data_IF_832494754104
#
_entry.id   IF_832494754104
#
_cell.length_a   1.000
_cell.length_b   1.000
_cell.length_c   1.000
_cell.angle_alpha   90.00
_cell.angle_beta   90.00
_cell.angle_gamma   90.00
#
_symmetry.space_group_name_H-M   'P 1'
#
loop_
_entity.id
_entity.type
_entity.pdbx_description
1 polymer ?
#
# COMPACT_ATOMS: atom_id res chain seq x y z
N UNK A 1 0.20 11.76 -17.36
CA UNK A 1 1.76 11.91 -16.59
C UNK A 1 1.67 12.84 -15.60
N UNK A 2 0.43 13.45 -14.98
CA UNK A 2 0.42 14.22 -13.65
C UNK A 2 -0.14 13.51 -12.45
N UNK A 3 -0.34 12.39 -12.42
CA UNK A 3 -1.00 11.53 -11.55
C UNK A 3 0.33 11.09 -10.53
N UNK A 4 1.30 11.25 -11.17
CA UNK A 4 2.21 10.02 -10.48
C UNK A 4 2.85 10.78 -8.89
N UNK A 5 2.49 11.89 -8.94
CA UNK A 5 3.70 13.06 -7.89
C UNK A 5 2.66 13.49 -6.56
N UNK A 6 1.60 12.98 -6.61
CA UNK A 6 0.44 13.05 -5.37
C UNK A 6 0.94 12.33 -3.82
N UNK A 7 1.32 11.01 -4.69
CA UNK A 7 1.18 10.46 -3.14
C UNK A 7 3.11 10.45 -2.67
N UNK A 8 4.06 11.06 -3.26
CA UNK A 8 5.72 11.38 -2.72
C UNK A 8 5.40 12.67 -1.93
N UNK A 9 4.37 13.85 -2.17
CA UNK A 9 4.43 15.04 -1.50
C UNK A 9 3.43 14.85 -0.53
N UNK A 10 2.36 14.21 -0.23
CA UNK A 10 1.46 13.70 0.64
C UNK A 10 2.05 13.00 1.63
N UNK A 11 3.04 12.12 1.38
CA UNK A 11 4.23 10.96 2.19
C UNK A 11 4.96 12.14 2.93
N UNK A 12 6.10 13.39 2.39
CA UNK A 12 6.45 13.60 2.44
C UNK A 12 5.59 14.40 3.78
N UNK A 13 5.14 14.70 3.33
CA UNK A 13 4.02 16.03 4.72
C UNK A 13 3.68 14.99 6.08
N UNK A 14 3.19 13.80 5.88
CA UNK A 14 3.04 12.98 6.45
C UNK A 14 4.42 13.04 7.49
N UNK A 15 5.54 12.54 6.93
CA UNK A 15 6.42 12.20 7.68
C UNK A 15 6.77 13.75 8.17
N UNK A 16 6.63 14.67 7.58
CA UNK A 16 7.23 16.11 8.35
C UNK A 16 6.10 16.45 9.29
N UNK A 17 4.74 16.10 9.19
CA UNK A 17 4.10 16.47 10.28
C UNK A 17 4.10 15.49 12.06
N UNK A 18 4.52 14.22 11.15
CA UNK A 18 4.46 13.00 12.44
C UNK A 18 6.01 13.80 13.15
N UNK A 19 7.31 14.02 12.66
CA UNK A 19 8.16 14.69 13.28
C UNK A 19 7.96 15.78 13.73
N UNK A 20 7.53 16.56 13.33
CA UNK A 20 7.22 17.76 13.99
C UNK A 20 6.77 17.67 15.52
N UNK A 21 5.67 17.12 15.58
CA UNK A 21 4.51 16.52 16.66
C UNK A 21 5.36 15.78 17.95
N UNK A 22 6.29 14.56 17.26
CA UNK A 22 7.48 13.74 17.96
C UNK A 22 8.36 15.03 18.89
N UNK A 23 9.01 15.89 17.96
CA UNK A 23 9.50 16.93 18.53
C UNK A 23 8.41 17.69 19.77
N UNK A 24 7.78 18.85 19.29
CA UNK A 24 6.87 18.77 20.23
C UNK A 24 6.72 18.04 21.74
N UNK A 25 6.48 16.50 21.59
CA UNK A 25 6.07 15.79 22.67
C UNK A 25 7.05 15.77 23.50
N UNK A 26 8.74 15.79 22.80
CA UNK A 26 9.87 15.82 23.71
C UNK A 26 10.04 16.97 24.09
N UNK A 27 9.72 18.24 24.06
CA UNK A 27 9.62 19.47 24.85
C UNK A 27 8.46 19.43 26.06
N UNK A 28 7.38 19.17 25.60
CA UNK A 28 6.29 19.26 26.27
C UNK A 28 6.06 18.23 27.94
N UNK A 29 6.54 16.36 26.86
CA UNK A 29 6.80 15.89 28.37
C UNK A 29 7.70 15.88 29.37
N UNK A 30 9.06 16.76 29.30
CA UNK A 30 9.63 16.92 30.51
C UNK A 30 8.78 18.41 31.47
N UNK A 31 8.40 19.16 30.66
CA UNK A 31 7.77 20.30 31.44
C UNK A 31 6.38 20.01 32.28
N UNK A 32 6.29 18.86 31.68
CA UNK A 32 5.22 18.45 32.56
C UNK A 32 5.06 17.74 33.64
N UNK A 33 6.61 17.12 33.73
CA UNK A 33 7.10 16.34 34.98
C UNK A 33 7.26 17.67 35.90
N UNK A 34 8.08 18.68 35.57
CA UNK A 34 8.77 19.59 36.14
C UNK A 34 7.47 20.65 36.80
N UNK A 35 6.33 20.41 36.04
CA UNK A 35 5.56 21.45 36.73
C UNK A 35 4.67 20.04 38.03
N UNK A 36 4.51 18.70 37.90
CA UNK A 36 4.42 18.24 38.93
C UNK A 36 4.88 17.97 39.94
N UNK A 37 6.07 18.21 39.77
CA UNK A 37 7.44 17.76 40.84
C UNK A 37 7.47 19.26 41.40
N UNK A 38 7.51 20.51 41.12
CA UNK A 38 7.13 21.74 41.34
C UNK A 38 5.57 22.27 42.53
N UNK A 39 4.70 21.17 41.51
CA UNK A 39 3.33 21.04 42.67
C UNK A 39 3.52 19.98 43.77
N UNK A 40 4.64 19.21 43.74
CA UNK A 40 4.49 18.15 44.51
C UNK A 40 5.48 18.66 46.09
N UNK A 41 6.37 19.76 45.12
CA UNK A 41 7.57 20.34 46.33
C UNK A 41 7.13 21.24 47.49
N UNK A 42 5.77 21.31 47.95
CA UNK A 42 5.28 22.40 48.94
C UNK A 42 5.99 23.50 48.85
N UNK A 43 6.51 24.00 47.88
CA UNK A 43 7.30 25.09 47.72
C UNK A 43 5.88 26.51 47.99
N UNK A 44 6.49 27.51 48.73
CA UNK A 44 5.62 28.88 49.30
C UNK A 44 5.18 29.70 47.86
N UNK A 45 5.81 29.23 46.71
CA UNK A 45 4.68 29.71 45.46
C UNK A 45 3.93 29.62 44.78
N UNK A 46 4.57 28.20 45.52
CA UNK A 46 2.51 27.29 45.06
C UNK A 46 1.67 27.47 45.98
N UNK A 47 1.96 27.06 47.29
CA UNK A 47 1.12 27.59 48.01
C UNK A 47 0.02 28.56 48.35
N UNK A 48 0.79 29.58 47.57
CA UNK A 48 0.09 30.73 47.02
C UNK A 48 -0.65 30.98 46.46
N UNK A 49 -0.65 30.05 45.43
CA UNK A 49 -1.48 30.24 44.06
C UNK A 49 -1.62 28.42 43.24
N UNK A 50 -2.50 27.68 44.57
CA UNK A 50 -2.45 26.75 43.92
C UNK A 50 -3.54 26.00 43.09
N UNK A 51 -4.28 26.87 42.97
CA UNK A 51 -5.14 26.88 41.50
C UNK A 51 -4.52 26.84 39.98
N UNK A 52 -3.77 27.80 39.76
CA UNK A 52 -2.95 28.03 38.92
C UNK A 52 -2.23 27.23 38.52
N UNK A 53 -1.04 26.60 39.29
CA UNK A 53 -0.68 25.61 38.87
C UNK A 53 -0.89 24.50 38.33
N UNK A 54 -2.07 24.11 39.19
CA UNK A 54 -3.20 23.19 39.00
C UNK A 54 -3.79 22.91 37.61
N UNK A 55 -3.90 24.17 37.31
CA UNK A 55 -4.36 24.45 35.54
C UNK A 55 -3.43 24.48 34.76
N UNK A 56 -2.48 24.83 34.96
CA UNK A 56 -1.26 24.78 34.18
C UNK A 56 -0.80 23.51 33.84
N UNK A 57 -0.68 22.20 34.88
CA UNK A 57 -0.69 20.96 34.88
C UNK A 57 -1.46 20.51 34.15
N UNK A 58 -2.65 21.07 34.15
CA UNK A 58 -4.23 20.18 33.69
C UNK A 58 -4.10 20.57 32.05
N UNK A 59 -3.64 21.94 32.08
CA UNK A 59 -3.57 22.48 29.98
C UNK A 59 -2.10 21.57 29.36
N UNK A 60 -1.23 21.40 30.11
CA UNK A 60 0.03 20.83 29.90
C UNK A 60 -0.09 19.35 29.44
N UNK A 61 -0.94 18.47 30.19
CA UNK A 61 -1.90 17.10 30.05
C UNK A 61 -2.62 17.02 29.28
N UNK A 62 -3.32 17.82 28.82
CA UNK A 62 -4.57 17.72 27.78
C UNK A 62 -3.28 18.51 26.36
N UNK A 63 -2.54 19.10 26.19
CA UNK A 63 -1.62 19.37 25.15
C UNK A 63 -0.90 17.99 24.98
N UNK A 64 -0.47 17.08 25.87
CA UNK A 64 -0.08 16.07 25.77
C UNK A 64 -0.76 14.76 25.04
N UNK A 65 -2.23 14.64 25.42
CA UNK A 65 -2.94 14.04 24.89
C UNK A 65 -3.27 14.19 23.79
N UNK A 66 -4.04 15.54 23.34
CA UNK A 66 -3.76 16.00 21.70
C UNK A 66 -2.30 15.61 20.80
N UNK A 67 -1.68 15.54 21.32
CA UNK A 67 -0.64 15.33 20.62
C UNK A 67 -0.34 14.08 20.10
N UNK A 68 -0.97 13.22 21.32
CA UNK A 68 -0.68 11.61 21.11
C UNK A 68 -1.86 11.19 20.14
N UNK A 69 -3.01 11.80 20.26
CA UNK A 69 -3.87 11.84 19.40
C UNK A 69 -3.73 12.42 17.50
N UNK A 70 -3.06 13.31 17.61
CA UNK A 70 -2.89 13.52 16.18
C UNK A 70 -1.76 12.79 15.99
N UNK A 71 -0.69 12.18 16.93
CA UNK A 71 0.57 10.77 16.17
C UNK A 71 -0.47 9.61 16.02
N UNK A 72 -1.45 9.25 16.54
CA UNK A 72 -2.62 8.25 16.22
C UNK A 72 -3.34 8.36 14.67
N UNK A 73 -3.05 9.69 15.03
CA UNK A 73 -4.26 9.98 13.51
C UNK A 73 -2.94 9.84 12.05
N UNK A 74 -2.21 10.44 12.35
CA UNK A 74 -0.72 10.39 11.38
C UNK A 74 -0.45 9.17 11.06
N UNK A 75 -0.45 8.23 12.06
CA UNK A 75 -0.01 6.65 11.96
C UNK A 75 -1.49 5.93 11.02
N UNK A 76 -2.40 6.44 11.25
CA UNK A 76 -3.50 5.89 10.82
C UNK A 76 -3.70 6.20 9.07
N UNK A 77 -3.14 7.22 8.96
CA UNK A 77 -3.52 8.32 7.49
C UNK A 77 -1.83 6.86 7.04
N UNK A 78 -1.34 6.96 7.22
CA UNK A 78 0.11 6.66 7.10
C UNK A 78 -0.13 4.73 6.08
N UNK A 79 -1.18 4.15 7.21
CA UNK A 79 -1.47 2.56 7.03
C UNK A 79 -2.78 2.82 5.42
N UNK A 80 -3.33 3.88 5.74
CA UNK A 80 -3.92 3.81 4.90
C UNK A 80 -3.27 4.07 3.43
N UNK A 81 -2.14 4.98 3.36
CA UNK A 81 -1.54 5.32 2.24
C UNK A 81 -0.96 4.13 1.60
N UNK A 82 -0.35 3.61 2.70
CA UNK A 82 0.39 2.23 2.54
C UNK A 82 -0.37 0.87 1.58
N UNK A 83 -1.22 0.73 2.26
CA UNK A 83 -2.73 -0.10 1.39
C UNK A 83 -3.04 0.37 0.47
N UNK A 84 -3.53 1.64 0.07
CA UNK A 84 -3.74 2.23 -1.19
C UNK A 84 -2.73 1.74 -2.33
N UNK A 85 -1.51 2.17 -1.87
CA UNK A 85 0.00 1.24 -2.50
C UNK A 85 0.06 -0.12 -2.28
N UNK A 86 -0.26 -1.04 -1.60
CA UNK A 86 -0.23 -2.57 -2.18
C UNK A 86 -1.63 -2.77 -2.75
N UNK A 87 -2.62 -2.06 -2.50
CA UNK A 87 -3.39 -2.44 -3.97
C UNK A 87 -3.10 -2.17 -4.92
N UNK A 88 -2.96 -0.95 -5.50
CA UNK A 88 -1.98 -0.52 -6.61
C UNK A 88 -1.23 -1.48 -7.71
N UNK A 89 -0.10 -1.59 -6.55
CA UNK A 89 0.74 -2.68 -6.59
C UNK A 89 0.39 -4.10 -7.26
N UNK A 90 -1.17 -4.81 -6.15
CA UNK A 90 -1.32 -6.10 -6.71
C UNK A 90 -2.41 -5.76 -7.62
N UNK A 91 -3.46 -5.03 -8.19
CA UNK A 91 -3.42 -4.80 -9.32
C UNK A 91 -2.64 -4.82 -10.86
N UNK A 92 -1.73 -3.97 -10.98
CA UNK A 92 -0.57 -4.01 -11.39
C UNK A 92 0.31 -5.73 -11.34
N UNK A 93 0.14 -6.22 -10.63
CA UNK A 93 1.10 -7.56 -10.94
C UNK A 93 -0.26 -8.55 -11.14
N UNK A 94 -1.18 -8.46 -11.19
CA UNK A 94 -2.60 -8.98 -11.28
C UNK A 94 -2.56 -9.00 -13.04
N UNK A 95 -2.20 -7.95 -13.51
CA UNK A 95 -2.25 -7.47 -14.84
C UNK A 95 -1.38 -8.21 -15.53
N UNK A 96 0.09 -8.24 -14.86
CA UNK A 96 1.50 -8.76 -15.49
C UNK A 96 1.37 -10.51 -15.64
N UNK A 97 0.50 -10.80 -14.26
CA UNK A 97 0.62 -12.32 -14.50
C UNK A 97 -0.29 -12.75 -15.51
N UNK A 98 -1.61 -12.16 -15.41
CA UNK A 98 -2.70 -12.01 -16.75
C UNK A 98 -2.07 -12.25 -17.89
N UNK A 99 -1.11 -11.30 -18.53
CA UNK A 99 -0.42 -10.83 -19.55
C UNK A 99 0.49 -12.37 -19.86
N UNK A 100 0.85 -12.66 -18.84
CA UNK A 100 1.81 -13.74 -18.83
C UNK A 100 0.97 -15.06 -19.19
N UNK A 101 -0.05 -15.31 -18.17
CA UNK A 101 -0.73 -16.35 -18.52
C UNK A 101 -1.21 -16.94 -20.36
N UNK A 102 -1.67 -15.63 -20.83
CA UNK A 102 -2.03 -15.87 -22.23
C UNK A 102 -0.65 -16.23 -22.85
N UNK A 103 0.31 -15.72 -22.97
CA UNK A 103 1.73 -15.39 -23.58
C UNK A 103 2.62 -17.07 -23.21
N UNK A 104 2.33 -17.44 -22.10
CA UNK A 104 3.98 -18.41 -21.86
C UNK A 104 3.13 -19.59 -22.78
N UNK A 105 1.89 -19.79 -22.71
CA UNK A 105 1.79 -21.50 -23.61
C UNK A 105 2.10 -21.09 -24.90
N UNK A 106 1.51 -19.92 -25.83
CA UNK A 106 1.64 -19.46 -27.33
C UNK A 106 3.00 -19.09 -27.45
N UNK A 107 3.92 -18.68 -26.23
CA UNK A 107 5.27 -18.89 -26.49
C UNK A 107 6.36 -20.05 -26.70
N UNK A 108 5.67 -20.93 -25.20
CA UNK A 108 6.27 -22.32 -25.56
C UNK A 108 6.16 -22.75 -26.49
N UNK A 109 4.28 -23.11 -27.31
CA UNK A 109 4.31 -23.76 -28.54
C UNK A 109 4.68 -22.97 -29.72
N UNK A 110 5.17 -22.04 -29.98
CA UNK A 110 5.53 -21.14 -30.34
C UNK A 110 7.46 -21.25 -30.86
N UNK A 111 7.85 -21.63 -29.82
CA UNK A 111 9.33 -21.92 -29.70
C UNK A 111 9.89 -23.09 -29.85
N UNK A 112 8.28 -24.15 -29.36
CA UNK A 112 8.72 -25.40 -29.70
C UNK A 112 8.61 -25.69 -31.40
N UNK A 113 8.28 -25.14 -31.65
CA UNK A 113 7.97 -25.12 -33.64
C UNK A 113 9.58 -24.53 -33.97
N UNK A 114 10.27 -23.37 -33.13
CA UNK A 114 11.13 -22.96 -33.83
C UNK A 114 12.48 -23.79 -33.29
N UNK A 115 12.41 -25.02 -32.65
CA UNK A 115 13.80 -26.21 -32.52
C UNK A 115 13.03 -26.62 -33.79
N UNK A 116 13.76 -27.07 -34.82
CA UNK A 116 13.80 -27.62 -35.62
C UNK A 116 14.14 -28.99 -35.61
N UNK A 117 12.80 -29.89 -35.03
CA UNK A 117 12.97 -31.41 -34.51
C UNK A 117 12.76 -31.63 -35.75
N UNK A 118 13.69 -32.66 -36.23
CA UNK A 118 12.93 -34.11 -37.34
C UNK A 118 12.02 -34.74 -36.82
N UNK A 119 11.03 -35.10 -37.49
CA UNK A 119 9.99 -36.18 -37.28
C UNK A 119 8.73 -35.38 -36.30
N UNK A 120 8.61 -33.86 -36.46
CA UNK A 120 7.03 -33.20 -36.26
C UNK A 120 5.87 -33.80 -36.42
N UNK A 121 5.12 -34.43 -36.06
CA UNK A 121 4.05 -34.91 -36.66
C UNK A 121 3.08 -34.26 -37.44
N UNK A 122 2.98 -34.12 -38.77
CA UNK A 122 1.99 -33.70 -39.48
C UNK A 122 2.85 -32.70 -40.37
N UNK A 123 4.38 -32.55 -40.27
CA UNK A 123 4.64 -31.46 -41.03
C UNK A 123 5.26 -31.91 -42.78
N UNK A 124 5.24 -33.09 -42.87
CA UNK A 124 5.04 -33.38 -45.14
C UNK A 124 3.54 -32.99 -45.07
N UNK A 125 2.70 -32.82 -44.57
CA UNK A 125 1.01 -32.52 -44.95
C UNK A 125 1.42 -30.94 -45.29
N UNK A 126 1.07 -30.30 -46.21
CA UNK A 126 0.32 -28.98 -46.76
C UNK A 126 -0.27 -27.92 -45.82
N UNK A 127 -0.77 -28.96 -44.96
CA UNK A 127 -2.09 -28.44 -44.02
C UNK A 127 -1.61 -27.97 -42.36
N UNK A 128 -0.44 -28.67 -42.36
CA UNK A 128 0.06 -28.62 -40.59
C UNK A 128 0.10 -27.10 -40.31
N UNK A 129 0.56 -26.67 -40.53
CA UNK A 129 0.59 -25.20 -40.57
C UNK A 129 -1.13 -24.54 -40.09
N UNK A 130 -2.10 -24.80 -40.95
CA UNK A 130 -3.15 -24.62 -40.57
C UNK A 130 -4.26 -25.10 -39.53
N UNK A 131 -3.63 -26.55 -39.10
CA UNK A 131 -4.16 -27.37 -37.69
C UNK A 131 -3.38 -26.77 -36.57
N UNK A 132 -1.97 -26.18 -36.61
CA UNK A 132 -1.42 -25.39 -36.03
C UNK A 132 -2.26 -23.99 -35.21
N UNK A 133 -2.53 -23.27 -35.97
CA UNK A 133 -3.08 -22.00 -35.58
C UNK A 133 -4.75 -22.22 -35.34
N UNK A 134 -5.05 -23.32 -36.08
CA UNK A 134 -6.64 -23.47 -35.05
C UNK A 134 -6.26 -24.59 -33.61
N UNK A 135 -5.16 -25.11 -33.69
CA UNK A 135 -5.41 -25.54 -32.00
C UNK A 135 -4.81 -24.17 -31.43
N UNK A 136 -3.98 -23.07 -31.66
CA UNK A 136 -3.94 -21.92 -30.60
C UNK A 136 -5.07 -21.41 -30.66
N UNK A 137 -6.04 -20.96 -31.85
CA UNK A 137 -7.48 -20.36 -31.26
C UNK A 137 -7.98 -20.70 -30.28
N UNK A 138 -7.50 -22.17 -30.43
CA UNK A 138 -8.78 -23.21 -29.60
C UNK A 138 -8.39 -23.00 -28.05
N UNK A 139 -7.33 -23.31 -27.63
CA UNK A 139 -6.32 -22.95 -26.39
C UNK A 139 -6.59 -21.49 -26.37
N UNK A 140 -6.86 -20.51 -26.76
CA UNK A 140 -7.03 -18.92 -26.37
C UNK A 140 -9.01 -18.59 -26.31
N UNK A 141 -9.56 -19.71 -26.98
CA UNK A 141 -10.66 -20.12 -26.20
C UNK A 141 -10.88 -20.54 -25.09
N UNK A 142 -10.10 -21.52 -25.10
CA UNK A 142 -10.42 -22.23 -23.70
C UNK A 142 -10.06 -21.52 -22.34
N UNK A 143 -8.43 -21.29 -22.43
CA UNK A 143 -8.14 -19.93 -21.74
C UNK A 143 -9.17 -19.00 -20.97
N UNK A 144 -9.79 -17.96 -22.07
CA UNK A 144 -10.75 -17.31 -22.11
C UNK A 144 -11.78 -17.85 -21.00
N UNK A 145 -12.61 -19.15 -21.65
CA UNK A 145 -13.43 -19.85 -20.96
C UNK A 145 -13.16 -20.02 -19.49
N UNK A 146 -12.25 -20.23 -19.22
CA UNK A 146 -11.40 -20.77 -17.87
C UNK A 146 -11.59 -19.50 -17.13
N UNK A 147 -10.93 -18.26 -17.43
CA UNK A 147 -10.80 -17.29 -16.60
C UNK A 147 -12.52 -16.35 -16.42
N UNK A 148 -12.89 -17.00 -17.56
CA UNK A 148 -15.02 -16.67 -16.84
C UNK A 148 -15.45 -17.58 -15.93
N UNK A 149 -15.24 -18.83 -15.98
CA UNK A 149 -15.71 -19.49 -15.26
C UNK A 149 -14.84 -19.39 -13.84
N UNK A 150 -13.59 -18.93 -13.71
CA UNK A 150 -12.87 -18.90 -12.41
C UNK A 150 -13.40 -17.40 -11.41
N UNK A 151 -14.73 -16.67 -12.28
CA UNK A 151 -15.15 -15.35 -11.26
C UNK A 151 -14.15 -14.36 -11.16
N UNK A 152 -12.48 -14.36 -12.33
CA UNK A 152 -12.12 -13.36 -12.45
C UNK A 152 -12.41 -12.12 -12.50
N UNK A 153 -13.47 -11.92 -13.09
CA UNK A 153 -14.24 -11.09 -13.86
C UNK A 153 -15.35 -10.05 -12.89
N UNK A 154 -15.45 -10.82 -12.11
CA UNK A 154 -16.39 -10.00 -11.03
C UNK A 154 -16.10 -9.15 -9.65
N UNK A 155 -14.79 -9.40 -9.58
CA UNK A 155 -13.84 -8.67 -8.55
C UNK A 155 -13.01 -7.05 -9.08
N UNK A 156 -13.74 -6.25 -9.94
CA UNK A 156 -13.28 -5.25 -10.65
C UNK A 156 -14.14 -3.91 -10.61
N UNK A 157 -15.80 -4.83 -10.18
CA UNK A 157 -16.59 -3.39 -9.54
C UNK A 157 -16.87 -3.01 -8.55
N UNK A 158 -16.15 -3.01 -7.51
CA UNK A 158 -15.93 -2.28 -6.23
C UNK A 158 -14.63 -1.11 -6.27
N UNK A 159 -14.96 -0.04 -6.62
CA UNK A 159 -13.97 0.74 -6.51
C UNK A 159 -14.98 2.30 -6.12
#
# INVERSE_FOLDING_TARGET
LNEFDVNDESTYNHIAAQKALISIKRFIRPQQYAIRDLIESESGLVTSRPHQYRFAHNNITRINETIEFYLGEVALFQDEIKHNRDEKTNKNSYLFTLVATIFLPTSFLTGLLGINIGGMPGVESSMAFTWFCIALIVIFGLEWLLFKRLGFTNKTDDG
#
